data_IF_515897870625
#
_entry.id   IF_515897870625
#
_cell.length_a   1.000
_cell.length_b   1.000
_cell.length_c   1.000
_cell.angle_alpha   90.00
_cell.angle_beta   90.00
_cell.angle_gamma   90.00
#
_symmetry.space_group_name_H-M   'P 1'
#
loop_
_entity.id
_entity.type
_entity.pdbx_description
1 polymer ?
#
# COMPACT_ATOMS: atom_id res chain seq x y z
N UNK A 1 -17.84 19.53 93.81
CA UNK A 1 -16.80 19.45 92.72
C UNK A 1 -17.31 18.63 91.57
N UNK A 2 -17.91 19.49 90.55
CA UNK A 2 -18.95 18.91 89.33
C UNK A 2 -18.06 18.46 88.34
N UNK A 3 -17.88 17.18 87.73
CA UNK A 3 -17.48 16.27 86.66
C UNK A 3 -17.50 17.10 85.46
N UNK A 4 -17.30 17.87 84.81
CA UNK A 4 -17.68 18.24 83.27
C UNK A 4 -17.33 17.12 82.33
N UNK A 5 -17.64 16.17 81.74
CA UNK A 5 -17.52 15.65 80.23
C UNK A 5 -17.75 15.69 79.41
N UNK A 6 -16.29 16.06 78.71
CA UNK A 6 -16.49 16.33 77.01
C UNK A 6 -16.37 15.66 75.96
N UNK A 7 -18.42 16.18 75.45
CA UNK A 7 -18.98 15.35 74.62
C UNK A 7 -17.65 15.61 73.42
N UNK A 8 -17.59 14.83 72.36
CA UNK A 8 -16.81 14.77 70.98
C UNK A 8 -18.21 15.41 70.57
N UNK A 9 -17.48 16.52 69.69
CA UNK A 9 -18.45 17.09 68.31
C UNK A 9 -18.38 16.52 66.89
N UNK A 10 -19.32 15.12 66.47
CA UNK A 10 -19.63 14.80 65.72
C UNK A 10 -19.58 16.03 64.42
N UNK A 11 -18.60 16.35 63.30
CA UNK A 11 -18.73 17.31 62.25
C UNK A 11 -20.21 17.07 61.16
N UNK A 12 -21.16 17.71 61.52
CA UNK A 12 -22.14 17.57 60.58
C UNK A 12 -21.72 18.20 59.45
N UNK A 13 -21.53 17.38 58.20
CA UNK A 13 -21.18 18.40 56.60
C UNK A 13 -22.16 18.73 56.09
N UNK A 14 -22.42 19.48 55.99
CA UNK A 14 -23.74 20.75 55.32
C UNK A 14 -24.46 19.49 54.14
N UNK A 15 -25.62 20.23 53.81
CA UNK A 15 -26.39 18.95 52.69
C UNK A 15 -25.70 19.97 51.28
N UNK A 16 -25.21 20.93 50.96
CA UNK A 16 -24.79 21.30 49.94
C UNK A 16 -23.25 20.49 49.82
N UNK A 17 -22.80 20.21 50.58
CA UNK A 17 -21.73 19.34 49.86
C UNK A 17 -21.78 18.33 49.74
N UNK A 18 -22.84 17.43 50.49
CA UNK A 18 -23.21 16.25 49.95
C UNK A 18 -23.60 15.99 48.69
N UNK A 19 -24.48 16.93 48.02
CA UNK A 19 -25.36 17.03 46.97
C UNK A 19 -23.92 17.38 45.62
N UNK A 20 -23.16 18.22 46.43
CA UNK A 20 -21.81 18.61 45.00
C UNK A 20 -21.18 17.58 44.46
N UNK A 21 -20.74 16.14 45.94
CA UNK A 21 -19.84 15.04 45.65
C UNK A 21 -20.85 14.12 44.73
N UNK A 22 -22.04 13.66 45.12
CA UNK A 22 -22.75 13.23 44.22
C UNK A 22 -22.75 13.68 42.87
N UNK A 23 -22.98 15.22 42.54
CA UNK A 23 -23.33 15.74 41.26
C UNK A 23 -21.44 15.16 40.34
N UNK A 24 -20.40 15.58 40.74
CA UNK A 24 -19.32 15.30 40.65
C UNK A 24 -19.03 13.67 39.89
N UNK A 25 -19.34 12.51 40.37
CA UNK A 25 -19.75 11.63 40.70
C UNK A 25 -20.43 10.91 39.08
N UNK A 26 -21.94 11.61 39.06
CA UNK A 26 -22.92 11.79 37.77
C UNK A 26 -21.98 12.54 36.81
N UNK A 27 -21.09 13.74 37.22
CA UNK A 27 -20.56 14.44 35.70
C UNK A 27 -19.38 13.36 35.04
N UNK A 28 -18.62 12.85 35.87
CA UNK A 28 -17.53 11.87 35.64
C UNK A 28 -18.06 10.68 35.19
N UNK A 29 -19.55 9.81 35.06
CA UNK A 29 -20.05 8.85 34.50
C UNK A 29 -20.19 9.57 33.36
N UNK A 30 -20.85 10.02 33.43
CA UNK A 30 -21.43 11.06 31.66
C UNK A 30 -20.19 11.25 31.07
N UNK A 31 -19.02 12.01 31.62
CA UNK A 31 -17.66 12.06 30.54
C UNK A 31 -17.02 10.51 29.99
N UNK A 32 -17.24 9.81 30.83
CA UNK A 32 -16.83 8.75 30.48
C UNK A 32 -18.31 7.93 29.43
N UNK A 33 -19.48 8.24 29.54
CA UNK A 33 -19.88 7.68 28.92
C UNK A 33 -19.85 6.92 27.46
N UNK A 34 -18.94 7.17 26.39
CA UNK A 34 -18.45 6.52 25.34
C UNK A 34 -17.79 5.60 25.75
N UNK A 35 -16.47 5.76 26.72
CA UNK A 35 -16.36 4.56 27.05
C UNK A 35 -16.94 3.33 27.44
N UNK A 36 -17.82 3.97 28.44
CA UNK A 36 -18.72 2.53 29.10
C UNK A 36 -19.66 1.94 28.06
N UNK A 37 -20.22 3.09 27.17
CA UNK A 37 -21.36 2.12 25.98
C UNK A 37 -20.29 1.38 24.94
N UNK A 38 -19.16 1.49 24.86
CA UNK A 38 -18.14 0.79 24.16
C UNK A 38 -17.56 -0.47 24.83
N UNK A 39 -17.72 -0.97 25.83
CA UNK A 39 -17.48 -2.01 26.67
C UNK A 39 -18.60 -3.00 26.89
N UNK A 40 -17.90 -4.31 27.99
CA UNK A 40 -19.65 -4.68 27.98
C UNK A 40 -20.29 -4.84 28.70
N UNK A 41 -21.66 -5.66 28.52
CA UNK A 41 -22.99 -5.34 29.07
C UNK A 41 -22.60 -5.17 30.77
N UNK A 42 -21.64 -6.02 31.12
CA UNK A 42 -21.27 -6.23 32.89
C UNK A 42 -20.78 -4.57 33.31
N UNK A 43 -20.19 -4.08 32.49
CA UNK A 43 -19.60 -2.78 32.68
C UNK A 43 -20.75 -1.30 32.69
N UNK A 44 -21.46 -1.31 31.52
CA UNK A 44 -22.67 -0.61 31.36
C UNK A 44 -23.69 -0.98 32.69
N UNK A 45 -23.95 -2.14 33.01
CA UNK A 45 -24.92 -2.46 34.10
C UNK A 45 -23.99 -1.63 35.39
N UNK A 46 -23.26 -1.67 35.46
CA UNK A 46 -22.07 -0.97 36.53
C UNK A 46 -22.70 0.09 37.05
N UNK A 47 -22.34 0.87 36.11
CA UNK A 47 -22.33 2.47 35.65
C UNK A 47 -23.78 2.59 35.73
N UNK A 48 -24.31 2.27 35.21
CA UNK A 48 -26.33 2.39 35.55
C UNK A 48 -26.41 2.12 37.01
N UNK A 49 -25.87 1.20 37.41
CA UNK A 49 -26.16 1.14 39.14
C UNK A 49 -25.39 2.34 40.23
N UNK A 50 -24.03 3.31 39.64
CA UNK A 50 -23.66 4.10 40.46
C UNK A 50 -24.06 5.33 40.18
N UNK A 51 -24.62 4.95 38.91
CA UNK A 51 -25.80 6.45 38.83
C UNK A 51 -26.85 6.97 39.60
N UNK A 52 -27.46 5.22 39.33
CA UNK A 52 -29.14 5.90 40.31
C UNK A 52 -28.54 5.41 41.83
N UNK A 53 -27.29 5.05 42.31
CA UNK A 53 -26.68 4.99 43.80
C UNK A 53 -26.51 6.81 43.89
N UNK A 54 -25.88 7.39 43.17
CA UNK A 54 -25.45 9.13 43.00
C UNK A 54 -26.79 9.28 43.29
N UNK A 55 -27.72 9.29 42.54
CA UNK A 55 -28.72 9.97 42.20
C UNK A 55 -30.12 9.69 43.26
N UNK A 56 -29.64 9.01 44.25
CA UNK A 56 -30.33 8.53 45.84
C UNK A 56 -29.46 8.44 47.14
N UNK A 57 -28.45 9.17 46.96
CA UNK A 57 -27.31 9.58 47.87
C UNK A 57 -27.64 10.20 48.74
N UNK A 58 -27.87 10.04 50.19
CA UNK A 58 -28.60 11.17 51.41
C UNK A 58 -27.91 11.31 52.73
N UNK A 59 -26.23 10.38 52.36
CA UNK A 59 -25.70 10.14 53.95
C UNK A 59 -24.26 10.67 53.40
N UNK A 60 -23.57 11.16 54.15
CA UNK A 60 -21.87 10.89 53.77
C UNK A 60 -21.62 9.34 53.85
N UNK A 61 -21.66 8.89 54.69
CA UNK A 61 -20.95 7.06 54.11
C UNK A 61 -21.36 6.59 53.33
N UNK A 62 -22.74 6.76 52.66
CA UNK A 62 -22.89 6.46 51.16
C UNK A 62 -22.51 6.84 50.02
N UNK A 63 -21.85 8.28 50.38
CA UNK A 63 -21.73 9.03 49.33
C UNK A 63 -19.47 8.15 49.04
N UNK A 64 -19.50 8.45 50.51
CA UNK A 64 -18.06 7.67 50.44
C UNK A 64 -17.73 6.79 49.85
N UNK A 65 -18.81 5.56 50.07
CA UNK A 65 -18.41 4.20 49.39
C UNK A 65 -18.95 4.12 48.25
N UNK A 66 -19.74 5.54 47.47
CA UNK A 66 -20.15 5.43 45.88
C UNK A 66 -18.43 5.84 45.13
N UNK A 67 -18.19 7.15 46.19
CA UNK A 67 -16.59 7.57 45.56
C UNK A 67 -16.07 6.36 45.33
N UNK A 68 -15.29 5.34 46.09
CA UNK A 68 -14.79 4.04 46.12
C UNK A 68 -15.13 3.81 44.88
N UNK A 69 -16.40 3.02 45.03
CA UNK A 69 -16.81 2.25 43.94
C UNK A 69 -17.02 2.41 42.63
N UNK A 70 -17.34 4.32 41.98
CA UNK A 70 -17.01 4.68 41.26
C UNK A 70 -15.27 4.54 40.70
N UNK A 71 -14.55 4.83 41.59
CA UNK A 71 -12.93 4.84 41.38
C UNK A 71 -12.72 3.74 40.83
N UNK A 72 -12.74 2.23 41.48
CA UNK A 72 -12.64 1.85 41.11
C UNK A 72 -13.21 0.93 40.06
N UNK A 73 -14.57 1.31 40.03
CA UNK A 73 -14.95 0.84 38.30
C UNK A 73 -14.38 1.71 36.97
N UNK A 74 -13.84 3.09 37.44
CA UNK A 74 -13.16 3.64 36.66
C UNK A 74 -11.97 3.47 36.19
N UNK A 75 -11.12 3.16 36.97
CA UNK A 75 -9.84 1.89 37.21
C UNK A 75 -10.26 0.72 35.88
N UNK A 76 -11.26 0.26 36.39
CA UNK A 76 -11.67 -0.95 35.55
C UNK A 76 -11.90 -0.78 34.19
N UNK A 77 -12.75 0.49 34.23
CA UNK A 77 -12.99 1.17 32.26
C UNK A 77 -11.84 1.19 32.04
N UNK A 78 -10.50 2.29 32.48
CA UNK A 78 -9.50 2.47 31.44
C UNK A 78 -9.15 1.52 31.22
N UNK A 79 -8.97 0.48 32.10
CA UNK A 79 -7.88 -1.26 31.74
C UNK A 79 -8.46 -1.46 31.04
N UNK A 80 -9.92 -1.81 30.96
CA UNK A 80 -10.12 -2.49 30.14
C UNK A 80 -10.32 -1.92 28.67
N UNK A 81 -10.67 -0.47 28.31
CA UNK A 81 -10.21 -0.12 26.96
C UNK A 81 -8.51 -0.04 26.60
N UNK A 82 -7.90 -0.26 27.39
CA UNK A 82 -6.70 -0.46 27.14
C UNK A 82 -6.50 -1.58 26.50
N UNK A 83 -6.71 -2.55 27.03
CA UNK A 83 -6.69 -4.12 26.84
C UNK A 83 -7.47 -4.55 25.23
N UNK A 84 -8.55 -3.66 24.69
CA UNK A 84 -9.23 -3.50 24.17
C UNK A 84 -8.21 -3.31 22.96
N UNK A 85 -7.74 -1.98 23.10
CA UNK A 85 -6.81 -1.02 21.85
C UNK A 85 -5.91 -1.64 21.58
N UNK A 86 -4.95 -2.43 22.82
CA UNK A 86 -3.97 -3.53 22.33
C UNK A 86 -4.60 -5.04 21.63
N UNK A 87 -5.88 -5.51 21.78
CA UNK A 87 -6.20 -6.45 20.86
C UNK A 87 -6.38 -6.15 19.67
N UNK A 88 -7.11 -5.03 19.55
CA UNK A 88 -7.10 -4.14 18.13
C UNK A 88 -5.94 -4.48 17.60
N UNK A 89 -4.93 -3.36 18.32
CA UNK A 89 -3.55 -3.97 17.25
C UNK A 89 -2.40 -4.84 17.44
N UNK A 90 -3.16 -5.94 18.03
CA UNK A 90 -2.71 -7.34 17.69
C UNK A 90 -3.25 -8.16 16.72
N UNK A 91 -4.84 -8.05 16.54
CA UNK A 91 -5.28 -8.60 15.37
C UNK A 91 -5.17 -7.55 14.00
N UNK A 92 -4.74 -6.30 14.29
CA UNK A 92 -4.46 -5.66 12.77
C UNK A 92 -2.76 -6.27 12.62
N UNK A 93 -1.82 -6.48 13.24
CA UNK A 93 -0.43 -7.04 13.37
C UNK A 93 -0.62 -8.30 12.74
N UNK A 94 -1.57 -9.30 13.38
CA UNK A 94 -1.78 -10.49 12.79
C UNK A 94 -2.74 -10.84 11.52
N UNK A 95 -3.39 -9.82 11.21
CA UNK A 95 -3.63 -9.36 9.61
C UNK A 95 -2.83 -9.41 8.50
N UNK A 96 -1.96 -8.12 9.44
CA UNK A 96 -0.65 -7.59 8.38
C UNK A 96 -0.03 -9.02 7.90
N UNK A 97 0.62 -9.72 8.88
CA UNK A 97 1.73 -10.89 9.17
C UNK A 97 1.08 -12.08 7.99
N UNK A 98 -0.08 -12.13 8.36
CA UNK A 98 -1.03 -13.53 7.02
C UNK A 98 -0.86 -12.94 6.10
N UNK A 99 -0.89 -11.40 5.58
CA UNK A 99 -0.86 -10.68 4.19
C UNK A 99 0.43 -11.24 3.92
N UNK A 100 1.52 -10.69 4.72
CA UNK A 100 2.90 -10.87 3.92
C UNK A 100 3.22 -12.06 3.64
N UNK A 101 2.89 -13.57 4.53
CA UNK A 101 2.80 -14.48 4.25
C UNK A 101 1.93 -14.87 3.14
N UNK A 102 1.09 -14.32 2.65
CA UNK A 102 0.26 -15.03 1.78
C UNK A 102 0.80 -14.17 0.05
N UNK A 103 1.15 -13.06 0.27
CA UNK A 103 1.39 -12.37 -0.83
C UNK A 103 3.08 -12.74 -1.46
N UNK A 104 4.13 -13.26 -0.03
CA UNK A 104 5.08 -13.83 -0.96
C UNK A 104 4.79 -15.32 -0.74
N UNK A 105 3.99 -16.03 -0.44
CA UNK A 105 4.03 -17.73 -0.76
C UNK A 105 3.25 -17.60 -2.83
N UNK A 106 1.83 -16.88 -2.70
CA UNK A 106 1.63 -16.60 -4.04
C UNK A 106 2.29 -16.31 -4.84
N UNK A 107 2.90 -14.98 -4.64
CA UNK A 107 3.49 -14.24 -5.77
C UNK A 107 4.64 -14.89 -6.35
N UNK A 108 5.56 -16.10 -5.83
CA UNK A 108 6.07 -16.93 -6.52
C UNK A 108 5.74 -17.64 -7.43
N UNK A 109 4.55 -17.97 -7.29
CA UNK A 109 3.52 -18.61 -8.64
C UNK A 109 3.03 -17.68 -9.43
N UNK A 110 2.97 -16.70 -9.10
CA UNK A 110 2.16 -15.62 -9.74
C UNK A 110 3.41 -15.27 -11.24
N UNK A 111 4.56 -15.24 -10.63
CA UNK A 111 6.09 -15.15 -11.07
C UNK A 111 6.19 -16.22 -11.90
N UNK A 112 5.82 -17.36 -11.43
CA UNK A 112 6.22 -18.53 -12.58
C UNK A 112 5.14 -18.74 -13.55
N UNK A 113 4.20 -18.01 -13.35
CA UNK A 113 3.05 -18.47 -14.48
C UNK A 113 3.65 -17.31 -15.41
N UNK A 114 3.47 -15.86 -14.80
CA UNK A 114 4.24 -14.70 -15.69
C UNK A 114 5.19 -15.12 -17.01
N UNK A 115 6.55 -15.43 -15.90
CA UNK A 115 7.22 -16.18 -16.87
C UNK A 115 7.15 -16.98 -18.36
N UNK A 116 6.03 -17.99 -17.87
CA UNK A 116 5.34 -19.37 -18.90
C UNK A 116 4.51 -18.41 -19.75
N UNK A 117 3.65 -17.33 -19.66
CA UNK A 117 3.15 -16.47 -20.78
C UNK A 117 3.71 -15.93 -21.29
N UNK A 118 5.11 -14.74 -20.71
CA UNK A 118 6.08 -14.23 -21.69
C UNK A 118 7.18 -15.15 -22.57
N UNK A 119 7.39 -16.58 -21.70
CA UNK A 119 8.23 -17.90 -23.13
C UNK A 119 7.45 -17.77 -24.44
N UNK A 120 5.69 -17.73 -24.15
CA UNK A 120 4.93 -17.91 -25.18
C UNK A 120 5.48 -16.56 -26.33
N UNK A 121 5.16 -15.34 -25.49
CA UNK A 121 5.49 -14.33 -26.62
C UNK A 121 6.73 -14.31 -27.82
N UNK A 122 7.84 -15.22 -27.53
CA UNK A 122 8.82 -15.15 -28.40
C UNK A 122 8.11 -16.10 -29.57
N UNK A 123 7.48 -17.18 -29.58
CA UNK A 123 6.80 -17.87 -30.18
C UNK A 123 5.73 -16.96 -31.39
N UNK A 124 4.83 -16.33 -30.43
CA UNK A 124 4.10 -15.48 -30.66
C UNK A 124 4.84 -14.12 -31.76
N UNK A 125 5.80 -13.65 -31.68
CA UNK A 125 6.40 -13.05 -32.18
C UNK A 125 6.80 -12.97 -33.61
N UNK A 126 7.17 -14.74 -33.61
CA UNK A 126 7.83 -15.47 -34.81
C UNK A 126 6.92 -15.63 -35.66
N UNK A 127 5.19 -16.21 -35.52
CA UNK A 127 4.46 -16.02 -35.94
C UNK A 127 3.74 -14.85 -36.91
N UNK A 128 3.44 -13.55 -35.99
CA UNK A 128 3.36 -12.63 -36.63
C UNK A 128 4.28 -12.06 -37.43
N UNK A 129 5.61 -12.23 -37.40
CA UNK A 129 6.58 -11.95 -38.10
C UNK A 129 6.55 -12.27 -39.46
N UNK A 130 5.87 -14.16 -39.51
CA UNK A 130 5.94 -14.49 -40.72
C UNK A 130 4.63 -14.14 -41.34
N UNK A 131 3.53 -13.76 -40.85
CA UNK A 131 2.36 -13.17 -41.15
C UNK A 131 2.76 -11.85 -41.82
N UNK A 132 3.27 -11.27 -40.94
CA UNK A 132 3.45 -10.12 -42.17
C UNK A 132 4.22 -9.95 -43.21
N UNK A 133 4.96 -10.55 -42.66
CA UNK A 133 5.83 -11.26 -44.42
C UNK A 133 5.55 -12.01 -45.38
N UNK A 134 4.38 -12.68 -45.30
CA UNK A 134 3.59 -13.23 -46.13
C UNK A 134 2.75 -12.07 -46.63
N UNK A 135 2.11 -11.15 -45.83
CA UNK A 135 0.96 -10.15 -46.35
C UNK A 135 2.11 -9.25 -47.48
N UNK A 136 3.56 -8.55 -46.92
CA UNK A 136 3.98 -7.82 -47.65
C UNK A 136 4.36 -8.44 -48.91
N UNK A 137 4.57 -9.71 -49.08
CA UNK A 137 5.21 -10.40 -50.30
C UNK A 137 3.80 -10.37 -51.43
N UNK A 138 2.65 -10.76 -50.84
CA UNK A 138 1.52 -10.87 -51.13
C UNK A 138 1.21 -9.59 -52.03
N UNK A 139 1.20 -8.15 -51.35
CA UNK A 139 1.18 -6.94 -51.42
C UNK A 139 2.10 -6.46 -52.62
N UNK A 140 2.78 -7.01 -53.25
CA UNK A 140 3.76 -6.95 -53.98
C UNK A 140 5.42 -6.31 -53.32
N UNK A 141 6.03 -6.69 -52.76
CA UNK A 141 7.04 -6.21 -52.17
C UNK A 141 7.95 -7.35 -51.78
N UNK A 142 9.23 -6.83 -52.76
CA UNK A 142 10.32 -7.52 -53.37
C UNK A 142 10.69 -9.10 -51.50
N UNK A 143 10.56 -10.07 -51.87
CA UNK A 143 10.92 -11.34 -50.71
C UNK A 143 11.86 -10.34 -49.75
N UNK A 144 13.26 -9.94 -49.63
CA UNK A 144 14.20 -9.33 -49.13
C UNK A 144 13.86 -8.45 -48.46
N UNK A 145 13.20 -7.07 -48.99
CA UNK A 145 12.74 -5.79 -48.25
C UNK A 145 11.47 -6.60 -47.61
N UNK A 146 10.47 -7.51 -47.64
CA UNK A 146 9.93 -7.80 -47.04
C UNK A 146 9.74 -8.45 -45.47
N UNK A 147 10.82 -9.29 -45.88
CA UNK A 147 11.50 -10.05 -44.84
C UNK A 147 11.94 -8.84 -44.04
N UNK A 148 12.40 -8.05 -44.26
CA UNK A 148 13.28 -6.70 -43.62
C UNK A 148 12.72 -5.97 -42.71
N UNK A 149 11.55 -5.39 -43.58
CA UNK A 149 10.42 -4.47 -43.10
C UNK A 149 10.04 -5.54 -41.67
N UNK A 150 9.17 -6.68 -41.76
CA UNK A 150 9.12 -8.17 -41.18
C UNK A 150 9.75 -8.31 -40.12
N UNK A 151 10.93 -8.14 -40.01
CA UNK A 151 11.73 -8.09 -38.90
C UNK A 151 11.86 -6.84 -37.71
N UNK A 152 11.92 -5.67 -38.74
CA UNK A 152 12.21 -3.97 -38.03
C UNK A 152 10.33 -4.51 -37.50
N UNK A 153 9.65 -4.58 -38.19
CA UNK A 153 8.50 -4.60 -37.20
C UNK A 153 8.65 -4.37 -35.61
N UNK A 154 8.04 -3.77 -34.58
CA UNK A 154 8.25 -3.89 -33.30
C UNK A 154 6.82 -4.27 -32.65
N UNK A 155 6.08 -5.21 -33.66
CA UNK A 155 4.88 -5.10 -33.57
C UNK A 155 3.87 -5.38 -32.38
N UNK A 156 4.77 -6.64 -32.24
CA UNK A 156 4.32 -7.23 -30.71
C UNK A 156 5.10 -7.75 -29.61
N UNK A 157 5.31 -6.51 -28.47
CA UNK A 157 5.08 -7.15 -27.10
C UNK A 157 4.02 -6.95 -26.62
N UNK A 158 3.47 -7.65 -26.13
CA UNK A 158 2.26 -7.22 -24.51
C UNK A 158 3.21 -7.49 -23.72
N UNK A 159 3.91 -8.27 -23.61
CA UNK A 159 4.89 -8.44 -21.90
C UNK A 159 6.31 -8.07 -21.96
N UNK A 160 6.48 -6.43 -22.16
CA UNK A 160 8.01 -6.02 -22.94
C UNK A 160 9.16 -6.64 -21.57
N UNK A 161 8.83 -6.90 -20.27
CA UNK A 161 9.98 -7.24 -19.51
C UNK A 161 9.02 -8.50 -18.72
N UNK A 162 10.34 -9.05 -17.70
CA UNK A 162 9.77 -10.64 -16.77
C UNK A 162 9.25 -9.52 -15.69
N UNK A 163 8.90 -8.28 -15.82
CA UNK A 163 7.95 -7.50 -14.72
C UNK A 163 7.07 -7.20 -14.95
N UNK A 164 5.62 -8.46 -13.83
CA UNK A 164 4.91 -8.25 -13.79
C UNK A 164 3.83 -6.17 -13.75
N UNK A 165 4.45 -5.81 -12.87
CA UNK A 165 4.35 -4.02 -12.94
C UNK A 165 4.45 -3.42 -14.20
N UNK A 166 5.30 -3.90 -15.24
CA UNK A 166 5.05 -3.22 -16.35
C UNK A 166 4.28 -3.64 -17.57
N UNK A 167 3.77 -4.63 -17.12
CA UNK A 167 2.81 -5.63 -18.16
C UNK A 167 1.52 -5.19 -17.47
N UNK A 168 1.15 -4.69 -16.33
CA UNK A 168 -0.03 -4.39 -15.55
C UNK A 168 -0.24 -2.69 -16.27
N UNK A 169 0.83 -1.90 -16.19
CA UNK A 169 0.74 -0.67 -16.11
C UNK A 169 0.21 0.14 -17.92
N UNK A 170 0.57 -0.92 -18.79
CA UNK A 170 0.04 -0.67 -19.93
C UNK A 170 -1.60 -1.58 -20.32
N UNK A 171 -1.79 -2.55 -19.43
CA UNK A 171 -2.95 -2.80 -19.85
C UNK A 171 -3.87 -2.25 -18.59
N UNK A 172 -3.68 -1.86 -17.87
CA UNK A 172 -4.63 -0.97 -16.42
C UNK A 172 -5.57 0.09 -17.27
N UNK A 173 -5.00 0.92 -17.97
CA UNK A 173 -5.65 2.26 -19.00
C UNK A 173 -6.65 1.62 -19.85
N UNK A 174 -6.45 0.73 -20.77
CA UNK A 174 -7.52 0.13 -21.21
C UNK A 174 -7.94 -1.27 -20.65
N UNK A 175 -8.08 -1.57 -19.82
CA UNK A 175 -9.55 -2.22 -18.84
C UNK A 175 -9.85 -0.96 -18.07
N UNK A 176 -9.23 0.19 -17.52
CA UNK A 176 -9.94 1.29 -17.21
C UNK A 176 -11.08 1.71 -18.13
N UNK A 177 -10.34 2.25 -19.59
CA UNK A 177 -11.23 2.23 -20.20
C UNK A 177 -12.76 1.81 -20.56
N UNK A 178 -12.57 0.11 -20.76
CA UNK A 178 -13.29 -0.43 -20.87
C UNK A 178 -14.49 -0.81 -20.08
N UNK A 179 -13.96 -0.56 -18.82
CA UNK A 179 -14.87 -0.75 -17.42
C UNK A 179 -15.35 1.05 -17.38
N UNK A 180 -14.99 1.97 -17.80
CA UNK A 180 -15.96 3.18 -18.03
C UNK A 180 -16.98 3.34 -19.26
N UNK A 181 -16.52 2.83 -20.23
CA UNK A 181 -17.13 2.53 -21.52
C UNK A 181 -18.84 1.98 -21.41
N UNK A 182 -18.11 0.43 -20.56
CA UNK A 182 -19.45 -0.30 -20.27
C UNK A 182 -20.38 0.43 -19.61
N UNK A 183 -19.80 1.13 -18.54
CA UNK A 183 -20.61 2.06 -17.14
C UNK A 183 -21.65 2.75 -17.34
N UNK A 184 -20.98 3.60 -18.40
CA UNK A 184 -21.71 4.60 -19.68
C UNK A 184 -22.71 3.98 -20.38
N UNK A 185 -23.19 2.72 -20.46
CA UNK A 185 -24.06 2.11 -21.38
C UNK A 185 -23.44 2.24 -22.34
N UNK A 186 -22.25 1.44 -23.29
CA UNK A 186 -21.48 1.43 -24.59
C UNK A 186 -22.52 2.89 -25.77
N UNK A 187 -22.89 3.86 -25.14
CA UNK A 187 -23.39 4.76 -25.88
C UNK A 187 -22.13 5.25 -26.76
N UNK A 188 -20.71 5.49 -26.69
CA UNK A 188 -19.77 6.44 -26.77
C UNK A 188 -18.75 5.01 -27.73
N UNK A 189 -17.88 5.97 -28.54
CA UNK A 189 -16.92 4.73 -29.81
C UNK A 189 -16.11 3.62 -28.46
N UNK A 190 -16.06 2.63 -29.00
CA UNK A 190 -15.65 1.91 -28.18
C UNK A 190 -13.77 1.97 -28.02
N UNK A 191 -13.63 1.92 -26.55
CA UNK A 191 -12.00 2.16 -26.79
C UNK A 191 -11.29 0.91 -27.68
N UNK A 192 -9.95 1.16 -28.00
CA UNK A 192 -9.17 0.65 -28.40
C UNK A 192 -8.07 -0.46 -27.41
N UNK A 193 -8.28 -1.54 -27.34
CA UNK A 193 -7.34 -2.46 -26.16
C UNK A 193 -5.91 -3.31 -27.23
N UNK A 194 -4.95 -2.27 -27.87
CA UNK A 194 -4.02 -3.28 -28.58
C UNK A 194 -3.38 -3.94 -27.56
N UNK A 195 -3.02 -3.90 -26.22
CA UNK A 195 -2.41 -4.64 -25.29
C UNK A 195 -3.13 -5.53 -24.46
N UNK A 196 -4.53 -5.64 -24.39
CA UNK A 196 -5.52 -6.47 -24.09
C UNK A 196 -5.53 -7.63 -24.90
N UNK A 197 -5.56 -6.91 -26.34
CA UNK A 197 -5.79 -8.05 -27.37
C UNK A 197 -4.34 -8.97 -27.42
N UNK A 198 -3.20 -8.65 -27.09
CA UNK A 198 -2.27 -9.23 -27.16
C UNK A 198 -1.74 -9.98 -26.04
N UNK A 199 -2.40 -9.70 -25.02
CA UNK A 199 -2.60 -10.43 -23.90
C UNK A 199 -3.10 -11.59 -23.80
N UNK A 200 -4.54 -11.79 -24.80
CA UNK A 200 -5.23 -12.39 -25.06
C UNK A 200 -5.00 -13.38 -25.85
N UNK A 201 -3.93 -12.73 -27.02
CA UNK A 201 -3.80 -13.99 -27.76
C UNK A 201 -2.70 -14.62 -27.17
N UNK A 202 -1.85 -14.16 -26.34
CA UNK A 202 -0.76 -14.86 -25.42
C UNK A 202 -1.23 -15.77 -24.37
N UNK A 203 -2.70 -15.58 -23.82
CA UNK A 203 -2.87 -16.14 -23.10
C UNK A 203 -4.05 -17.60 -23.44
N UNK A 204 -4.46 -17.34 -24.72
CA UNK A 204 -4.77 -18.31 -25.50
C UNK A 204 -3.91 -19.24 -25.95
N UNK A 205 -2.62 -18.70 -26.07
CA UNK A 205 -1.58 -19.71 -26.68
C UNK A 205 -1.16 -20.88 -25.61
N UNK A 206 -0.97 -19.94 -24.26
CA UNK A 206 -0.70 -21.02 -23.11
C UNK A 206 -1.31 -21.93 -22.65
N UNK A 207 -2.81 -21.75 -22.91
CA UNK A 207 -3.89 -22.18 -22.38
C UNK A 207 -4.23 -21.95 -21.06
N UNK A 208 -4.37 -20.47 -20.90
CA UNK A 208 -4.91 -19.74 -19.52
C UNK A 208 -5.65 -18.65 -20.01
N UNK A 209 -6.95 -18.53 -18.91
CA UNK A 209 -8.03 -17.67 -19.39
C UNK A 209 -7.25 -15.95 -18.69
N UNK A 210 -7.85 -15.07 -19.72
CA UNK A 210 -7.30 -13.98 -19.88
C UNK A 210 -7.36 -12.90 -18.76
N UNK A 211 -8.55 -13.51 -17.86
CA UNK A 211 -8.89 -12.54 -16.62
C UNK A 211 -8.13 -13.33 -15.26
N UNK A 212 -8.28 -14.75 -15.45
CA UNK A 212 -7.35 -15.32 -14.26
C UNK A 212 -5.66 -15.28 -14.60
N UNK A 213 -5.15 -14.74 -15.85
CA UNK A 213 -3.92 -14.14 -15.93
C UNK A 213 -3.46 -12.98 -15.75
N UNK A 214 -4.76 -11.86 -15.57
CA UNK A 214 -5.03 -10.52 -15.36
C UNK A 214 -4.94 -10.83 -13.46
N UNK A 215 -5.57 -11.81 -13.44
CA UNK A 215 -5.41 -11.42 -11.65
C UNK A 215 -4.30 -11.93 -10.86
N UNK A 216 -3.60 -12.81 -11.95
CA UNK A 216 -1.94 -13.08 -11.56
C UNK A 216 -1.29 -12.09 -11.51
N UNK A 217 -1.60 -11.19 -12.63
CA UNK A 217 -0.51 -10.09 -12.29
C UNK A 217 -1.18 -9.25 -11.65
N UNK A 218 -1.99 -9.27 -11.01
CA UNK A 218 -2.17 -8.22 -9.70
C UNK A 218 -1.73 -8.62 -8.63
N UNK A 219 -2.29 -9.85 -8.50
CA UNK A 219 -1.52 -11.02 -7.33
C UNK A 219 0.38 -10.32 -7.01
N UNK A 220 1.00 -10.73 -8.86
CA UNK A 220 2.41 -10.63 -8.05
C UNK A 220 2.88 -9.26 -7.91
N UNK A 221 2.43 -8.12 -8.24
CA UNK A 221 2.33 -6.57 -8.41
C UNK A 221 1.85 -6.16 -6.78
N UNK A 222 1.31 -6.65 -6.15
CA UNK A 222 0.82 -7.08 -4.30
C UNK A 222 2.18 -7.60 -3.72
N UNK A 223 2.66 -8.51 -4.28
CA UNK A 223 3.93 -9.06 -3.42
C UNK A 223 4.91 -8.34 -4.23
N UNK A 224 4.80 -7.53 -4.94
CA UNK A 224 5.79 -6.72 -5.53
C UNK A 224 6.11 -5.21 -4.47
N UNK A 225 4.89 -4.87 -4.03
CA UNK A 225 4.74 -3.39 -3.01
C UNK A 225 5.00 -4.07 -1.51
N UNK A 226 4.78 -5.35 -1.66
CA UNK A 226 4.92 -5.88 -0.06
C UNK A 226 6.40 -6.21 -0.06
N UNK A 227 7.20 -6.97 -0.91
CA UNK A 227 8.58 -7.69 -0.78
C UNK A 227 9.80 -6.33 -1.17
N UNK A 228 9.07 -5.26 -2.33
CA UNK A 228 9.82 -4.75 -3.03
C UNK A 228 9.77 -3.44 -2.59
N UNK A 229 10.89 -2.78 -1.61
CA UNK A 229 10.95 -1.30 -1.72
C UNK A 229 12.39 -0.88 -2.31
N UNK A 230 12.03 -0.75 -3.41
CA UNK A 230 13.61 -0.28 -4.40
C UNK A 230 14.36 1.30 -3.20
N UNK A 231 15.56 0.82 -3.37
CA UNK A 231 16.49 1.97 -3.31
C UNK A 231 15.87 3.43 -4.29
N UNK A 232 15.72 4.81 -3.79
CA UNK A 232 15.70 5.47 -4.95
C UNK A 232 16.08 5.39 -6.57
N UNK A 233 15.06 5.08 -7.38
CA UNK A 233 15.37 5.51 -8.70
C UNK A 233 15.82 6.62 -9.17
N UNK A 234 17.15 6.47 -9.85
CA UNK A 234 18.04 7.45 -10.58
C UNK A 234 17.30 8.29 -11.49
N UNK A 235 16.12 7.40 -12.25
CA UNK A 235 15.24 8.48 -13.33
C UNK A 235 14.02 8.99 -12.84
N UNK A 236 13.69 8.75 -11.67
CA UNK A 236 12.86 9.81 -11.12
C UNK A 236 13.40 10.95 -10.23
N UNK A 237 14.69 10.99 -10.64
CA UNK A 237 15.35 12.09 -10.20
C UNK A 237 16.17 12.90 -11.35
N UNK A 238 15.73 12.83 -12.90
CA UNK A 238 16.25 13.54 -13.63
C UNK A 238 15.61 15.24 -13.65
N UNK A 239 16.51 16.41 -14.04
CA UNK A 239 15.50 17.58 -14.38
C UNK A 239 15.33 17.74 -15.32
N UNK A 240 14.76 18.61 -15.92
CA UNK A 240 14.36 19.01 -17.32
C UNK A 240 15.48 19.02 -17.90
N UNK A 241 16.64 18.68 -18.33
CA UNK A 241 17.52 18.67 -18.93
C UNK A 241 18.18 17.13 -19.03
N UNK A 242 17.68 16.49 -18.24
CA UNK A 242 17.59 14.57 -18.63
C UNK A 242 18.43 14.99 -17.30
N UNK A 243 19.57 15.89 -16.84
CA UNK A 243 20.55 15.69 -15.73
C UNK A 243 20.17 15.16 -14.71
N UNK A 244 21.04 14.53 -13.59
CA UNK A 244 19.85 13.90 -12.45
C UNK A 244 20.60 14.80 -11.37
N UNK A 245 19.29 14.98 -10.43
CA UNK A 245 19.45 15.47 -9.36
C UNK A 245 19.78 14.98 -8.30
N UNK A 246 21.22 14.82 -7.86
CA UNK A 246 21.53 14.19 -6.97
C UNK A 246 21.34 14.27 -5.22
N UNK A 247 20.96 16.13 -5.39
CA UNK A 247 20.34 16.27 -3.61
C UNK A 247 19.28 15.77 -3.29
N UNK A 248 18.04 15.45 -4.78
CA UNK A 248 16.81 15.01 -4.21
C UNK A 248 17.40 13.56 -4.18
N UNK A 249 18.25 12.82 -5.08
CA UNK A 249 18.55 11.21 -4.59
C UNK A 249 18.71 11.18 -3.32
N UNK A 250 19.85 11.91 -2.64
CA UNK A 250 20.49 12.25 -1.23
C UNK A 250 19.47 12.29 -0.23
N UNK A 251 18.20 13.54 -0.43
CA UNK A 251 17.22 13.89 0.34
C UNK A 251 16.48 12.29 0.24
N UNK A 252 16.15 11.50 -0.88
CA UNK A 252 15.16 10.09 -0.90
C UNK A 252 16.03 9.08 0.05
N UNK A 253 17.19 9.19 0.09
CA UNK A 253 18.37 8.12 0.91
C UNK A 253 17.90 8.78 2.52
N UNK A 254 17.96 10.29 3.42
CA UNK A 254 17.68 10.52 4.29
C UNK A 254 16.46 10.16 5.06
N UNK A 255 15.16 10.51 3.83
CA UNK A 255 13.26 10.29 4.03
C UNK A 255 13.54 8.64 4.58
N UNK A 256 14.17 7.94 4.11
CA UNK A 256 13.78 6.21 3.86
C UNK A 256 14.35 5.95 5.75
N UNK A 257 15.93 6.37 5.56
CA UNK A 257 16.48 6.44 6.95
C UNK A 257 15.63 6.46 7.98
N UNK A 258 15.01 8.43 8.12
CA UNK A 258 13.99 8.63 8.91
C UNK A 258 13.02 7.87 9.09
N UNK A 259 12.03 6.70 7.88
CA UNK A 259 10.87 5.72 8.34
C UNK A 259 11.55 5.23 9.05
N UNK A 260 12.68 4.08 8.70
CA UNK A 260 13.36 3.03 9.88
C UNK A 260 13.54 3.66 11.41
N UNK A 261 13.96 4.90 11.13
CA UNK A 261 14.27 5.34 12.49
C UNK A 261 13.00 5.17 13.42
N UNK A 262 11.82 5.80 12.53
CA UNK A 262 10.35 5.24 13.11
C UNK A 262 9.93 4.14 13.77
N UNK A 263 10.15 3.36 12.67
CA UNK A 263 10.37 1.57 13.02
C UNK A 263 10.58 1.30 14.04
N UNK A 264 11.69 1.29 14.48
CA UNK A 264 12.32 0.86 15.12
C UNK A 264 12.17 1.93 16.86
N UNK A 265 11.31 3.05 16.62
CA UNK A 265 10.91 3.78 17.93
C UNK A 265 9.71 2.87 18.37
N UNK A 266 9.26 2.66 17.69
CA UNK A 266 7.42 1.13 17.06
C UNK A 266 7.85 -0.04 17.67
N UNK A 267 8.70 -0.41 18.11
CA UNK A 267 9.27 -1.56 18.33
C UNK A 267 9.63 -2.90 17.33
N UNK A 268 9.11 -2.39 15.65
CA UNK A 268 9.06 -3.10 14.63
C UNK A 268 10.71 -3.68 13.85
N UNK A 269 11.45 -3.06 14.37
CA UNK A 269 12.71 -3.55 13.54
C UNK A 269 13.66 -3.45 15.21
N UNK A 270 14.58 -4.36 15.22
CA UNK A 270 15.99 -4.46 16.08
C UNK A 270 16.86 -3.37 16.18
N UNK A 271 17.39 -2.91 16.60
CA UNK A 271 18.53 -2.17 16.57
C UNK A 271 19.94 -2.06 15.74
N UNK A 272 20.03 -3.70 15.94
CA UNK A 272 20.86 -4.71 14.58
C UNK A 272 20.42 -3.67 13.48
N UNK A 273 18.82 -4.61 12.97
CA UNK A 273 18.70 -4.05 11.70
C UNK A 273 18.16 -3.12 11.44
N UNK A 274 18.84 -1.88 11.83
CA UNK A 274 18.43 -0.32 12.14
C UNK A 274 19.24 -0.13 11.52
N UNK A 275 20.40 -0.55 11.73
CA UNK A 275 22.13 -0.29 11.71
C UNK A 275 22.39 -0.67 10.34
N UNK A 276 22.07 -2.19 9.79
CA UNK A 276 22.40 -2.61 8.64
C UNK A 276 21.54 -1.91 7.62
N UNK A 277 20.12 -1.38 7.64
CA UNK A 277 19.45 -0.71 6.64
C UNK A 277 19.76 0.39 6.41
N UNK A 278 20.73 1.42 7.62
CA UNK A 278 21.17 2.60 7.78
C UNK A 278 22.13 2.43 6.78
N UNK A 279 22.87 1.74 7.26
CA UNK A 279 24.70 1.83 6.54
C UNK A 279 24.67 0.92 5.12
N UNK A 280 23.42 -0.39 4.74
CA UNK A 280 22.95 -0.54 2.96
C UNK A 280 22.97 1.15 2.36
N UNK A 281 21.57 1.61 2.69
CA UNK A 281 21.38 2.76 2.64
C UNK A 281 22.64 4.08 2.00
N UNK A 282 23.80 4.31 2.69
CA UNK A 282 25.28 5.15 3.08
C UNK A 282 25.75 4.08 2.06
N UNK A 283 26.38 2.90 1.47
CA UNK A 283 27.23 2.21 0.60
C UNK A 283 25.99 2.07 -0.73
N UNK A 284 24.95 2.16 -0.76
CA UNK A 284 24.24 2.27 -1.93
C UNK A 284 24.40 3.86 -2.34
N UNK A 285 24.30 4.77 -1.84
CA UNK A 285 24.47 6.28 -1.73
C UNK A 285 25.96 6.15 -2.38
N UNK A 286 26.84 5.84 -1.61
CA UNK A 286 28.46 6.22 -2.38
C UNK A 286 29.12 5.33 -3.08
N UNK A 287 28.36 4.25 -3.21
CA UNK A 287 28.75 3.56 -5.08
C UNK A 287 28.17 4.38 -5.80
N UNK A 288 27.43 5.43 -5.79
CA UNK A 288 27.08 6.06 -6.97
C UNK A 288 27.95 7.40 -7.03
N UNK A 289 27.95 8.66 -5.82
CA UNK A 289 28.70 9.16 -5.71
C UNK A 289 30.09 9.37 -4.33
N UNK A 290 31.17 9.58 -5.15
CA UNK A 290 32.39 9.37 -4.64
C UNK A 290 32.69 10.59 -4.07
N UNK A 291 32.72 11.99 -3.96
CA UNK A 291 32.30 13.58 -3.16
C UNK A 291 31.35 14.14 -3.76
N UNK A 292 31.71 15.54 -3.39
CA UNK A 292 31.59 17.14 -3.83
C UNK A 292 32.57 17.78 -3.96
N UNK A 293 32.48 18.64 -4.91
CA UNK A 293 33.19 19.85 -4.64
C UNK A 293 32.92 20.93 -3.98
N UNK A 294 33.49 21.42 -3.73
CA UNK A 294 33.63 22.81 -2.68
C UNK A 294 32.45 23.67 -2.71
N UNK A 295 32.07 24.05 -4.25
CA UNK A 295 30.68 24.80 -4.65
C UNK A 295 29.50 23.50 -4.49
N UNK A 296 29.60 22.52 -3.79
CA UNK A 296 28.75 21.56 -3.88
C UNK A 296 28.07 20.31 -4.97
N UNK A 297 28.63 20.98 -6.36
CA UNK A 297 28.57 19.85 -7.15
C UNK A 297 28.83 18.25 -6.64
N UNK A 298 28.17 17.69 -7.51
CA UNK A 298 28.81 16.38 -7.02
C UNK A 298 29.84 15.74 -8.00
N UNK A 299 30.65 14.73 -7.53
CA UNK A 299 31.90 13.91 -8.11
C UNK A 299 31.14 12.65 -8.13
N UNK A 300 31.20 11.98 -8.78
CA UNK A 300 30.78 10.98 -8.90
C UNK A 300 31.23 9.64 -9.59
N UNK A 301 30.97 8.54 -9.02
CA UNK A 301 31.80 7.18 -8.92
C UNK A 301 32.37 7.21 -9.96
N UNK A 302 33.58 6.26 -10.05
CA UNK A 302 34.54 5.82 -11.00
C UNK A 302 33.14 4.74 -12.27
N UNK A 303 33.20 5.26 -13.49
CA UNK A 303 31.81 4.14 -14.38
C UNK A 303 30.22 4.93 -14.17
N UNK A 304 30.01 6.20 -13.41
CA UNK A 304 28.72 6.46 -13.11
C UNK A 304 28.25 7.18 -14.25
N UNK A 305 29.02 7.76 -14.56
CA UNK A 305 28.88 9.09 -15.83
C UNK A 305 28.42 7.89 -16.92
N UNK A 306 29.05 6.94 -17.54
CA UNK A 306 28.46 5.86 -18.74
C UNK A 306 27.17 5.93 -18.36
N UNK A 307 27.10 5.16 -17.00
CA UNK A 307 25.74 4.46 -16.64
C UNK A 307 24.55 5.19 -16.77
N UNK A 308 25.00 6.74 -16.27
CA UNK A 308 23.86 7.69 -16.18
C UNK A 308 23.30 8.15 -17.75
N UNK A 309 24.42 8.42 -18.37
CA UNK A 309 24.32 8.37 -20.22
C UNK A 309 23.71 7.36 -20.91
N UNK A 310 24.09 6.01 -20.62
CA UNK A 310 22.78 5.16 -21.40
C UNK A 310 21.58 4.59 -20.97
N UNK A 311 21.40 5.46 -19.29
CA UNK A 311 19.84 5.73 -18.72
C UNK A 311 19.45 6.67 -19.49
N UNK A 312 20.17 8.07 -20.04
CA UNK A 312 19.36 9.14 -20.51
C UNK A 312 18.79 8.44 -21.83
N UNK A 313 19.81 8.12 -22.91
CA UNK A 313 19.44 7.40 -23.97
C UNK A 313 18.63 6.53 -24.18
N UNK A 314 18.73 5.60 -22.77
CA UNK A 314 16.82 4.61 -23.02
C UNK A 314 16.12 5.07 -22.79
N UNK A 315 15.74 6.60 -21.65
CA UNK A 315 14.40 7.11 -21.63
C UNK A 315 14.20 7.87 -22.99
N UNK A 316 15.08 8.22 -23.88
CA UNK A 316 14.71 8.98 -24.85
C UNK A 316 13.95 8.32 -26.00
N UNK A 317 14.47 7.08 -26.09
CA UNK A 317 14.24 5.65 -26.65
C UNK A 317 12.76 5.37 -26.49
N UNK A 318 12.37 5.19 -25.29
CA UNK A 318 11.26 4.91 -24.51
C UNK A 318 9.52 6.02 -25.68
N UNK A 319 10.48 6.85 -25.47
CA UNK A 319 8.96 8.27 -25.97
C UNK A 319 8.70 8.11 -27.94
N UNK A 320 9.08 6.56 -28.47
CA UNK A 320 9.11 6.56 -29.67
C UNK A 320 8.17 5.44 -29.79
N UNK A 321 6.44 6.19 -29.99
CA UNK A 321 5.63 4.84 -29.74
C UNK A 321 5.74 3.84 -31.04
N UNK A 322 5.70 2.58 -30.36
CA UNK A 322 5.67 1.52 -31.74
C UNK A 322 4.20 1.67 -31.93
N UNK A 323 4.38 1.53 -33.24
CA UNK A 323 3.24 1.33 -33.99
C UNK A 323 2.41 0.31 -33.78
N UNK A 324 0.79 0.26 -33.08
CA UNK A 324 0.33 -0.71 -32.71
C UNK A 324 -0.89 -1.04 -33.76
N UNK A 325 -0.89 -2.44 -33.70
CA UNK A 325 -1.63 -2.94 -34.76
C UNK A 325 -3.14 -2.58 -33.90
N UNK A 326 -4.37 -2.44 -35.24
CA UNK A 326 -6.10 -2.33 -35.02
C UNK A 326 -5.94 -3.07 -33.93
N UNK A 327 -6.79 -2.54 -32.79
CA UNK A 327 -8.03 -3.47 -32.28
C UNK A 327 -9.16 -2.98 -32.35
N UNK A 328 -10.33 -3.50 -33.46
CA UNK A 328 -11.81 -3.82 -33.77
C UNK A 328 -12.30 -4.45 -32.52
N UNK A 329 -13.38 -3.41 -32.30
CA UNK A 329 -14.59 -4.38 -31.38
C UNK A 329 -15.21 -5.10 -31.78
N UNK A 330 -15.36 -6.23 -31.14
CA UNK A 330 -16.38 -7.10 -31.70
C UNK A 330 -17.23 -7.66 -30.48
N UNK A 331 -18.77 -7.95 -30.61
CA UNK A 331 -19.85 -8.13 -29.28
C UNK A 331 -18.89 -9.39 -28.57
N UNK A 332 -19.02 -9.11 -27.49
CA UNK A 332 -18.44 -10.07 -26.47
C UNK A 332 -16.67 -10.25 -26.31
N UNK A 333 -16.47 -9.35 -26.96
CA UNK A 333 -14.35 -8.95 -26.78
C UNK A 333 -14.16 -8.88 -25.43
N UNK A 334 -14.97 -8.55 -24.52
CA UNK A 334 -14.48 -8.04 -23.28
C UNK A 334 -15.14 -8.98 -22.09
N UNK A 335 -15.90 -9.47 -22.25
CA UNK A 335 -17.13 -10.11 -21.34
C UNK A 335 -16.42 -10.95 -20.16
N UNK A 336 -15.27 -11.73 -20.63
CA UNK A 336 -13.98 -12.55 -19.59
C UNK A 336 -13.43 -11.39 -18.73
N UNK A 337 -13.56 -9.96 -18.78
CA UNK A 337 -12.99 -8.85 -17.93
C UNK A 337 -13.89 -8.01 -17.41
N UNK A 338 -15.59 -7.58 -17.97
CA UNK A 338 -16.26 -7.57 -17.04
C UNK A 338 -16.81 -7.85 -15.81
N UNK A 339 -16.87 -9.13 -15.98
CA UNK A 339 -17.91 -9.69 -15.09
C UNK A 339 -17.78 -9.40 -13.86
#
# INVERSE_FOLDING_TARGET
MASTTRASLKRTRSTASLKDAALDVLSDITAKSRKIQSLSPNIRRLAAKLTNRARCATSPYELDTLKDSWEALSLLIESKCEVKGLNSRLNSHRAHINKVHFDLHIGDWAMDIHNRVKAGENELVKDCRRDLHARLVADGMPFQDAQKTAKEAKMFKAIQSTQISETLSRIQPEIDAVTKWHSEGRAAEPPETPYLDRVAALCSRVGIERQTYIDTLHLGDSRNETAHHPAPRIEDHLDQNGNVDWSRVKRSCRNRKASFRRQFKRGKITEAQLRTLQSTIDIWYNIQVSGHNPDGTVILAKGMNEVVKTMQERIAKKLIPAEMPDSPYEEGKWDDILN
#
